data_IF_243549633698
#
_entry.id   IF_243549633698
#
_cell.length_a   1.000
_cell.length_b   1.000
_cell.length_c   1.000
_cell.angle_alpha   90.00
_cell.angle_beta   90.00
_cell.angle_gamma   90.00
#
_symmetry.space_group_name_H-M   'P 1'
#
loop_
_entity.id
_entity.type
_entity.pdbx_description
1 polymer ?
#
# COMPACT_ATOMS: atom_id res chain seq x y z
N UNK A 1 -16.82 -6.13 -11.32
CA UNK A 1 -16.51 -6.92 -11.94
C UNK A 1 -15.53 -7.90 -11.30
N UNK A 2 -15.57 -9.25 -11.12
CA UNK A 2 -14.32 -10.33 -10.27
C UNK A 2 -13.21 -10.02 -11.89
N UNK A 3 -11.64 -9.99 -10.88
CA UNK A 3 -10.86 -9.89 -12.33
C UNK A 3 -10.28 -11.12 -12.31
N UNK A 4 -9.37 -11.59 -13.21
CA UNK A 4 -9.25 -13.28 -13.84
C UNK A 4 -7.91 -13.34 -13.05
N UNK A 5 -8.02 -14.60 -12.53
CA UNK A 5 -6.67 -14.86 -11.98
C UNK A 5 -5.73 -15.60 -13.23
N UNK A 6 -4.48 -15.53 -12.68
CA UNK A 6 -2.80 -15.71 -13.83
C UNK A 6 -3.34 -16.98 -13.99
N UNK A 7 -3.34 -17.46 -15.00
CA UNK A 7 -2.82 -18.95 -15.44
C UNK A 7 -1.65 -19.96 -15.16
N UNK A 8 -0.89 -19.07 -15.31
CA UNK A 8 0.36 -18.84 -14.84
C UNK A 8 1.15 -19.31 -16.81
N UNK A 9 0.54 -18.46 -17.71
CA UNK A 9 0.76 -18.24 -18.67
C UNK A 9 2.43 -17.52 -18.77
N UNK A 10 3.39 -17.90 -19.27
CA UNK A 10 4.56 -17.20 -19.44
C UNK A 10 4.97 -15.54 -19.56
N UNK A 11 4.05 -15.48 -20.59
CA UNK A 11 3.83 -13.61 -21.33
C UNK A 11 2.52 -13.13 -19.69
N UNK A 12 1.50 -13.38 -19.64
CA UNK A 12 0.46 -13.50 -18.74
C UNK A 12 1.84 -12.73 -17.04
N UNK A 13 2.85 -13.75 -16.58
CA UNK A 13 2.90 -14.10 -15.49
C UNK A 13 4.20 -12.89 -15.79
N UNK A 14 4.77 -12.73 -16.60
CA UNK A 14 5.83 -11.89 -17.13
C UNK A 14 5.28 -9.94 -16.80
N UNK A 15 4.13 -9.71 -18.20
CA UNK A 15 3.47 -8.79 -18.13
C UNK A 15 2.73 -8.22 -16.81
N UNK A 16 2.27 -9.15 -15.94
CA UNK A 16 1.23 -8.79 -14.29
C UNK A 16 2.31 -8.69 -13.57
N UNK A 17 3.39 -9.29 -13.42
CA UNK A 17 5.16 -9.29 -12.80
C UNK A 17 5.46 -7.67 -12.59
N UNK A 18 6.07 -7.47 -14.58
CA UNK A 18 6.47 -6.69 -14.61
C UNK A 18 5.47 -5.08 -14.51
N UNK A 19 4.42 -5.16 -14.56
CA UNK A 19 3.84 -3.88 -13.94
C UNK A 19 3.94 -3.49 -12.21
N UNK A 20 3.67 -4.50 -11.87
CA UNK A 20 3.42 -5.41 -10.39
C UNK A 20 5.04 -3.97 -9.62
N UNK A 21 5.89 -4.47 -10.27
CA UNK A 21 7.52 -4.04 -9.94
C UNK A 21 7.42 -3.00 -10.25
N UNK A 22 7.08 -2.10 -11.43
CA UNK A 22 6.92 -0.68 -12.38
C UNK A 22 6.34 0.02 -10.98
N UNK A 23 5.11 -0.26 -10.54
CA UNK A 23 4.17 0.57 -9.42
C UNK A 23 4.31 0.29 -8.05
N UNK A 24 5.45 -0.51 -7.22
CA UNK A 24 5.70 -0.92 -6.53
C UNK A 24 7.23 -0.20 -5.78
N UNK A 25 7.99 0.86 -7.12
CA UNK A 25 9.03 1.47 -7.08
C UNK A 25 8.64 2.89 -5.93
N UNK A 26 9.89 3.25 -5.26
CA UNK A 26 9.78 4.26 -4.16
C UNK A 26 10.25 5.15 -5.42
N UNK A 27 10.48 5.45 -6.56
CA UNK A 27 10.62 6.92 -7.13
C UNK A 27 9.65 6.58 -8.01
N UNK A 28 8.73 7.90 -8.03
CA UNK A 28 7.59 8.22 -9.20
C UNK A 28 7.84 7.73 -10.32
N UNK A 29 6.85 7.15 -10.86
CA UNK A 29 6.99 7.09 -12.21
C UNK A 29 6.62 7.61 -13.36
N UNK A 30 7.88 7.49 -14.12
CA UNK A 30 7.88 8.72 -15.15
C UNK A 30 7.60 8.24 -16.40
N UNK A 31 7.19 9.21 -17.63
CA UNK A 31 7.15 8.59 -18.71
C UNK A 31 7.95 7.75 -19.41
N UNK A 32 9.42 8.41 -19.43
CA UNK A 32 10.67 7.37 -20.00
C UNK A 32 10.98 5.96 -19.27
N UNK A 33 10.34 5.97 -17.66
CA UNK A 33 10.22 4.46 -17.52
C UNK A 33 9.31 3.60 -17.66
N UNK A 34 8.46 4.01 -18.59
CA UNK A 34 7.62 3.18 -18.66
C UNK A 34 7.19 2.71 -19.85
N UNK A 35 7.34 1.06 -20.31
CA UNK A 35 7.32 0.52 -21.67
C UNK A 35 6.37 1.44 -22.44
N UNK A 36 6.62 1.60 -23.81
CA UNK A 36 5.85 2.20 -24.87
C UNK A 36 3.98 1.43 -24.87
N UNK A 37 4.07 -0.05 -24.59
CA UNK A 37 2.61 -0.88 -24.77
C UNK A 37 1.94 -0.44 -23.42
N UNK A 38 2.42 0.58 -22.70
CA UNK A 38 1.76 0.64 -21.43
C UNK A 38 1.73 2.56 -21.18
N UNK A 39 2.22 3.39 -22.03
CA UNK A 39 2.05 4.69 -22.03
C UNK A 39 0.52 5.22 -21.84
N UNK A 40 -0.55 4.62 -22.75
CA UNK A 40 -1.96 5.42 -22.41
C UNK A 40 -2.58 4.95 -21.06
N UNK A 41 -1.92 4.31 -20.36
CA UNK A 41 -1.94 3.63 -18.88
C UNK A 41 -1.15 4.69 -17.97
N UNK A 42 -0.41 5.70 -18.35
CA UNK A 42 0.76 6.23 -17.44
C UNK A 42 -0.42 6.89 -16.34
N UNK A 43 -1.12 7.55 -16.33
CA UNK A 43 -2.36 8.23 -15.07
C UNK A 43 -2.72 6.95 -14.37
N UNK A 44 -3.10 5.95 -14.61
CA UNK A 44 -3.79 4.87 -13.79
C UNK A 44 -2.66 4.19 -13.14
N UNK A 45 -1.82 4.37 -13.86
CA UNK A 45 -0.58 3.80 -13.13
C UNK A 45 0.37 3.79 -12.15
N UNK A 46 0.69 5.64 -12.35
CA UNK A 46 0.96 6.66 -11.61
C UNK A 46 -0.09 6.87 -10.10
N UNK A 47 -1.69 6.51 -10.27
CA UNK A 47 -2.36 6.51 -9.16
C UNK A 47 -2.64 5.55 -8.27
N UNK A 48 -2.59 4.09 -8.90
CA UNK A 48 -1.94 2.97 -8.38
C UNK A 48 -0.49 2.99 -7.42
N UNK A 49 0.32 3.62 -8.18
CA UNK A 49 1.87 3.54 -7.48
C UNK A 49 1.53 5.12 -6.05
N UNK A 50 0.87 5.75 -6.17
CA UNK A 50 0.24 6.97 -5.16
C UNK A 50 -0.55 5.97 -4.28
N UNK A 51 -1.38 5.27 -4.27
CA UNK A 51 -2.01 4.47 -2.91
C UNK A 51 -1.08 3.90 -2.87
N UNK A 52 -0.13 3.03 -3.21
CA UNK A 52 0.89 2.03 -2.63
C UNK A 52 1.46 2.74 -1.50
N UNK A 53 2.05 4.01 -2.21
CA UNK A 53 2.85 4.43 -1.28
C UNK A 53 2.06 4.94 0.41
N UNK A 54 0.67 5.31 -0.07
CA UNK A 54 -0.18 6.31 1.01
C UNK A 54 -0.87 4.54 2.30
N UNK A 55 -1.05 3.45 1.23
CA UNK A 55 -0.82 2.64 1.95
C UNK A 55 0.08 1.65 3.00
N UNK A 56 1.26 2.16 2.79
CA UNK A 56 2.82 2.03 3.10
C UNK A 56 2.57 3.25 4.41
N UNK A 57 2.45 4.43 4.14
CA UNK A 57 2.46 5.53 5.38
C UNK A 57 1.48 5.20 6.29
N UNK A 58 0.03 4.56 5.68
CA UNK A 58 -0.69 4.42 6.78
C UNK A 58 -0.48 2.96 7.60
N UNK A 59 -0.18 2.00 6.92
CA UNK A 59 0.91 0.65 7.80
C UNK A 59 1.88 1.03 8.39
N UNK A 60 2.69 1.79 8.39
CA UNK A 60 3.73 2.37 9.04
C UNK A 60 3.37 2.94 10.56
N UNK A 61 2.51 4.13 10.51
CA UNK A 61 1.46 4.98 11.15
C UNK A 61 0.66 3.55 12.44
N UNK A 62 -0.13 3.16 11.96
CA UNK A 62 -1.15 1.91 12.56
C UNK A 62 0.38 1.57 13.52
N UNK A 63 1.41 0.84 12.88
CA UNK A 63 2.39 0.17 13.65
C UNK A 63 3.00 0.62 14.57
N UNK A 64 3.12 2.06 14.27
CA UNK A 64 3.59 2.90 15.32
C UNK A 64 3.06 3.57 16.46
N UNK A 65 1.89 3.73 15.86
CA UNK A 65 0.78 4.07 16.81
C UNK A 65 0.30 2.85 17.73
N UNK A 66 0.29 1.43 17.81
CA UNK A 66 -0.38 0.14 18.14
C UNK A 66 0.91 0.07 19.37
N UNK A 67 2.17 0.43 18.91
CA UNK A 67 3.54 0.15 19.57
C UNK A 67 3.36 1.39 20.87
N UNK A 68 2.43 2.49 20.31
CA UNK A 68 2.66 3.66 21.44
C UNK A 68 1.44 3.25 22.31
N UNK A 69 0.43 2.81 21.88
CA UNK A 69 -0.81 2.30 22.62
C UNK A 69 -0.59 0.99 23.43
N UNK A 70 0.42 -0.02 23.19
CA UNK A 70 0.73 -0.79 24.05
C UNK A 70 1.76 -0.61 25.02
N UNK A 71 2.42 0.23 24.78
CA UNK A 71 3.12 0.56 25.82
C UNK A 71 2.13 1.44 27.33
N UNK A 72 0.89 1.23 27.35
CA UNK A 72 0.22 2.43 27.86
C UNK A 72 -0.95 1.70 28.59
N UNK A 73 -1.27 0.78 28.60
CA UNK A 73 -2.18 -0.55 28.67
C UNK A 73 -3.20 -0.45 28.21
N UNK A 74 -4.11 0.51 27.07
CA UNK A 74 -5.25 0.72 27.07
C UNK A 74 -6.10 -0.36 26.48
N UNK A 75 -7.20 -0.29 27.03
CA UNK A 75 -8.27 -1.45 27.28
C UNK A 75 -9.26 -1.47 25.87
N UNK A 76 -9.18 -0.36 24.59
CA UNK A 76 -9.87 -0.65 23.60
C UNK A 76 -8.83 0.26 22.37
N UNK A 77 -8.10 -0.84 22.05
CA UNK A 77 -6.86 -0.42 21.16
C UNK A 77 -7.40 -0.67 19.99
N UNK A 78 -8.07 -1.89 19.80
CA UNK A 78 -8.27 -1.95 18.25
C UNK A 78 -9.57 -0.98 17.52
N UNK A 79 -10.20 -0.53 18.56
CA UNK A 79 -11.49 0.22 18.20
C UNK A 79 -10.72 2.01 17.30
N UNK A 80 -9.90 2.05 18.26
CA UNK A 80 -9.22 3.49 18.60
C UNK A 80 -8.06 2.98 17.07
N UNK A 81 -7.88 2.08 16.41
CA UNK A 81 -6.81 1.60 15.52
C UNK A 81 -7.77 2.04 14.43
N UNK A 82 -8.71 1.52 14.15
CA UNK A 82 -9.73 1.24 13.27
C UNK A 82 -9.80 2.62 12.84
N UNK A 83 -10.64 3.72 14.28
CA UNK A 83 -11.04 4.79 14.13
C UNK A 83 -9.51 5.79 13.25
N UNK A 84 -8.25 5.09 13.32
CA UNK A 84 -7.22 6.14 13.61
C UNK A 84 -6.49 5.38 11.84
N UNK A 85 -7.11 4.33 11.00
CA UNK A 85 -7.24 3.87 10.05
C UNK A 85 -8.05 4.64 9.04
N UNK A 86 -9.13 5.05 9.35
CA UNK A 86 -10.38 6.17 8.99
C UNK A 86 -9.99 7.45 8.60
N UNK A 87 -9.42 7.78 9.73
CA UNK A 87 -9.13 9.55 9.73
C UNK A 87 -8.08 9.65 8.82
N UNK A 88 -6.91 8.60 8.63
CA UNK A 88 -5.93 9.05 8.02
C UNK A 88 -5.75 8.65 6.83
N UNK A 89 -6.94 7.62 6.92
CA UNK A 89 -7.46 7.25 5.05
C UNK A 89 -7.72 8.53 4.15
N UNK A 90 -9.08 9.51 5.09
CA UNK A 90 -9.31 10.49 4.64
C UNK A 90 -8.42 11.61 4.89
N UNK A 91 -7.63 11.96 5.66
CA UNK A 91 -6.52 13.13 5.80
C UNK A 91 -5.49 12.87 4.27
N UNK A 92 -5.17 11.60 3.82
CA UNK A 92 -4.00 11.60 3.20
C UNK A 92 -5.30 11.55 1.39
N UNK A 93 -6.24 11.76 1.46
CA UNK A 93 -6.81 11.80 0.50
C UNK A 93 -7.31 13.33 -0.07
N UNK A 94 -7.44 13.80 0.86
CA UNK A 94 -7.82 14.93 0.79
C UNK A 94 -6.28 15.95 0.75
N UNK A 95 -5.42 15.87 1.02
CA UNK A 95 -3.70 16.65 1.58
C UNK A 95 -3.30 16.04 0.66
N UNK A 96 -2.61 16.76 -0.21
CA UNK A 96 -1.72 16.95 -1.38
C UNK A 96 0.14 16.27 -1.13
N UNK A 97 0.01 17.79 -0.25
CA UNK A 97 1.40 17.71 0.50
C UNK A 97 1.36 17.42 2.13
N UNK A 98 0.91 16.28 2.41
CA UNK A 98 0.61 15.34 4.02
C UNK A 98 2.16 15.19 4.54
N UNK A 99 2.47 16.30 5.34
CA UNK A 99 3.89 16.32 6.40
C UNK A 99 3.04 15.29 7.37
N UNK A 100 4.68 14.49 7.91
CA UNK A 100 4.62 13.89 8.79
C UNK A 100 3.62 14.84 10.47
N UNK A 101 4.45 15.98 10.35
CA UNK A 101 3.25 16.70 11.87
C UNK A 101 1.99 16.33 11.38
N UNK A 102 1.37 16.28 10.06
CA UNK A 102 -0.02 16.52 10.06
C UNK A 102 -0.49 15.19 10.11
N UNK A 103 0.37 14.22 10.10
CA UNK A 103 -0.27 12.60 10.14
C UNK A 103 -0.01 12.01 11.68
N UNK A 104 1.01 12.49 12.59
CA UNK A 104 1.17 12.83 13.62
C UNK A 104 -0.41 13.05 14.23
N UNK A 105 -0.69 14.81 14.18
CA UNK A 105 -1.86 15.48 14.63
C UNK A 105 -3.10 14.57 14.09
N UNK A 106 -3.28 13.68 12.93
CA UNK A 106 -4.49 13.19 12.98
C UNK A 106 -4.45 11.61 13.90
N UNK A 107 -3.07 11.60 14.14
CA UNK A 107 -3.69 10.09 15.19
C UNK A 107 -4.19 10.46 16.44
N UNK A 108 -3.25 11.65 16.90
CA UNK A 108 -3.28 11.97 18.09
C UNK A 108 -4.61 12.44 18.14
N UNK A 109 -5.16 13.47 17.41
CA UNK A 109 -6.71 13.78 17.77
C UNK A 109 -7.84 12.39 17.92
N UNK A 110 -7.69 11.17 17.22
CA UNK A 110 -8.40 10.07 17.67
C UNK A 110 -8.61 9.83 18.61
N UNK A 111 -7.31 9.76 19.59
CA UNK A 111 -7.11 9.03 20.55
C UNK A 111 -7.89 10.19 21.68
N UNK A 112 -8.61 11.24 21.43
CA UNK A 112 -9.03 12.44 22.25
C UNK A 112 -10.64 12.51 22.63
N UNK A 113 -11.11 11.05 22.16
CA UNK A 113 -12.50 10.92 22.10
C UNK A 113 -12.91 10.36 24.04
N UNK A 114 -12.25 9.74 24.62
CA UNK A 114 -12.18 9.20 25.68
C UNK A 114 -12.54 9.66 27.12
N UNK A 115 -10.74 10.39 26.97
CA UNK A 115 -10.59 10.85 28.19
C UNK A 115 -10.30 12.03 28.92
N UNK A 116 -10.34 12.59 30.09
CA UNK A 116 -10.32 13.70 30.89
C UNK A 116 -9.19 14.39 30.74
N UNK A 117 -8.47 15.30 30.71
CA UNK A 117 -7.55 16.24 30.73
C UNK A 117 -6.06 15.00 30.91
N UNK A 118 -5.61 14.71 29.59
CA UNK A 118 -4.03 14.37 29.17
C UNK A 118 -3.57 15.49 29.67
N UNK A 119 -2.77 15.50 30.58
CA UNK A 119 -1.41 16.73 30.57
C UNK A 119 -1.19 16.40 29.52
N UNK A 120 -0.99 18.12 29.25
CA UNK A 120 -0.01 19.00 27.61
C UNK A 120 1.26 18.59 27.55
N UNK A 121 1.97 18.49 28.47
CA UNK A 121 2.86 18.10 28.23
C UNK A 121 3.17 16.48 27.59
N UNK A 122 2.26 15.32 28.41
CA UNK A 122 2.52 14.49 27.92
C UNK A 122 2.21 13.66 26.57
N UNK A 123 1.22 15.01 26.15
CA UNK A 123 0.38 14.96 24.70
C UNK A 123 1.85 15.65 23.49
N UNK A 124 2.49 16.43 23.98
CA UNK A 124 3.35 16.79 23.24
C UNK A 124 4.73 15.94 23.47
N UNK A 125 5.19 15.15 24.40
CA UNK A 125 5.57 13.74 24.45
C UNK A 125 5.60 12.95 23.38
N UNK A 126 4.22 12.50 23.47
CA UNK A 126 3.53 11.55 22.22
C UNK A 126 3.35 11.88 20.80
N UNK A 127 3.24 12.94 20.86
CA UNK A 127 3.64 14.04 19.12
C UNK A 127 4.79 13.60 19.04
N UNK A 128 6.27 14.45 19.79
CA UNK A 128 7.23 14.27 19.13
C UNK A 128 7.78 13.06 19.12
N UNK A 129 7.86 12.22 19.80
CA UNK A 129 8.21 10.57 19.52
C UNK A 129 7.47 10.05 18.36
N UNK A 130 6.15 10.36 18.34
CA UNK A 130 5.66 10.11 17.21
C UNK A 130 6.49 10.25 15.63
N UNK A 131 6.07 11.58 15.93
CA UNK A 131 7.02 12.30 14.58
C UNK A 131 8.34 11.67 14.57
N UNK A 132 9.48 11.79 15.14
CA UNK A 132 10.56 10.94 15.04
C UNK A 132 10.44 9.19 14.86
N UNK A 133 9.68 8.79 15.18
CA UNK A 133 9.63 7.09 14.84
C UNK A 133 9.00 7.15 13.33
N UNK A 134 8.15 7.94 13.36
CA UNK A 134 7.32 8.05 11.65
C UNK A 134 8.82 8.71 10.69
N UNK A 135 9.35 9.58 10.70
CA UNK A 135 10.39 10.25 10.20
C UNK A 135 11.35 8.85 9.63
N UNK A 136 11.76 8.16 10.88
CA UNK A 136 12.38 6.98 10.36
C UNK A 136 12.33 6.15 10.03
N UNK A 137 11.26 5.40 10.15
CA UNK A 137 10.22 4.51 9.73
C UNK A 137 10.02 4.39 8.17
N UNK A 138 10.11 5.68 7.84
CA UNK A 138 9.45 5.58 6.30
C UNK A 138 10.82 6.04 5.20
N UNK A 139 11.95 6.17 6.23
CA UNK A 139 12.95 6.44 5.07
C UNK A 139 13.22 4.75 4.57
N UNK A 140 13.77 4.51 3.11
CA UNK A 140 13.42 3.50 2.28
C UNK A 140 14.59 2.24 3.04
N UNK A 141 15.85 2.77 4.19
CA UNK A 141 16.82 1.68 4.83
C UNK A 141 16.38 1.11 6.10
N UNK A 142 15.06 2.33 6.48
CA UNK A 142 14.71 1.50 7.53
C UNK A 142 13.62 0.18 7.99
N UNK A 143 14.05 -1.38 8.42
CA UNK A 143 13.52 -2.05 8.66
C UNK A 143 12.22 -2.40 8.49
N UNK A 144 11.37 -1.42 9.24
CA UNK A 144 10.03 -0.86 9.19
C UNK A 144 9.64 -0.96 8.20
N UNK A 145 10.38 0.06 7.60
CA UNK A 145 9.93 0.21 5.70
C UNK A 145 10.01 -0.74 5.20
N UNK A 146 10.99 -1.76 4.94
CA UNK A 146 11.49 -2.88 3.92
C UNK A 146 9.70 -3.73 4.64
N UNK A 147 10.05 -4.05 5.72
CA UNK A 147 9.35 -5.17 6.22
C UNK A 147 7.37 -4.70 5.90
N UNK A 148 7.02 -3.74 6.08
CA UNK A 148 5.71 -2.98 5.29
C UNK A 148 5.56 -2.75 3.94
N UNK A 149 6.42 -2.46 3.00
CA UNK A 149 6.50 -2.61 1.92
C UNK A 149 6.56 -3.59 0.91
N UNK A 150 7.11 -4.25 1.93
CA UNK A 150 7.40 -6.16 1.30
C UNK A 150 5.86 -6.76 1.57
N UNK A 151 5.32 -5.96 2.78
CA UNK A 151 3.67 -7.12 3.29
C UNK A 151 3.24 -6.62 2.39
N UNK A 152 3.12 -5.32 1.43
CA UNK A 152 1.73 -4.16 0.90
C UNK A 152 2.42 -4.98 -0.71
N UNK A 153 3.51 -4.83 -0.96
CA UNK A 153 3.70 -5.91 -2.61
C UNK A 153 3.07 -6.89 -2.50
N UNK A 154 3.40 -8.10 -1.60
CA UNK A 154 2.97 -9.58 -1.50
C UNK A 154 1.50 -9.27 -1.53
N UNK A 155 0.74 -8.17 -0.94
CA UNK A 155 -1.03 -8.01 -0.63
C UNK A 155 -1.38 -7.66 -2.35
N UNK A 156 -0.81 -6.48 -2.96
CA UNK A 156 -0.74 -6.40 -4.32
C UNK A 156 -0.40 -7.51 -5.76
N UNK A 157 0.44 -8.60 -4.92
CA UNK A 157 0.61 -9.64 -5.81
C UNK A 157 -0.04 -11.06 -5.49
N UNK A 158 -0.89 -10.89 -4.19
CA UNK A 158 -1.76 -11.81 -4.36
C UNK A 158 -3.07 -11.67 -4.88
N UNK A 159 -3.70 -10.38 -5.21
CA UNK A 159 -5.03 -10.05 -6.34
C UNK A 159 -4.19 -9.92 -7.78
N UNK A 160 -3.36 -9.79 -7.88
CA UNK A 160 -2.52 -9.78 -9.28
C UNK A 160 -2.21 -10.51 -9.71
N UNK A 161 -2.03 -11.91 -9.19
CA UNK A 161 -2.11 -13.26 -9.34
C UNK A 161 -2.87 -14.29 -8.95
N UNK A 162 -4.10 -14.06 -7.85
CA UNK A 162 -5.09 -14.93 -7.68
C UNK A 162 -6.19 -14.09 -7.55
N UNK A 163 -6.15 -13.50 -8.76
CA UNK A 163 -7.25 -12.79 -9.13
C UNK A 163 -8.19 -12.10 -7.66
N UNK A 164 -9.12 -10.91 -7.93
CA UNK A 164 -9.93 -9.92 -7.29
C UNK A 164 -10.99 -11.20 -6.41
N UNK A 165 -11.41 -12.15 -6.56
CA UNK A 165 -12.04 -13.25 -5.86
C UNK A 165 -11.70 -13.52 -4.58
N UNK A 166 -12.05 -14.26 -3.47
CA UNK A 166 -11.71 -15.01 -2.73
C UNK A 166 -10.40 -15.45 -2.06
N UNK A 167 -10.02 -15.83 -3.67
CA UNK A 167 -8.51 -16.60 -2.97
C UNK A 167 -7.18 -15.43 -3.37
N UNK A 168 -7.12 -14.73 -3.86
CA UNK A 168 -6.43 -13.65 -4.06
C UNK A 168 -6.47 -12.63 -2.80
N UNK A 169 -8.28 -12.32 -2.51
CA UNK A 169 -8.52 -11.46 -1.20
C UNK A 169 -7.66 -11.60 -0.36
N UNK A 170 -7.51 -13.22 -0.02
CA UNK A 170 -7.19 -13.80 1.23
C UNK A 170 -5.45 -14.08 1.28
N UNK A 171 -5.02 -14.22 0.21
CA UNK A 171 -3.22 -14.07 0.51
C UNK A 171 -3.39 -12.48 0.59
N UNK A 172 -4.49 -11.43 0.07
CA UNK A 172 -3.99 -9.99 0.17
C UNK A 172 -4.27 -9.81 2.01
N UNK A 173 -5.00 -10.44 2.40
CA UNK A 173 -5.01 -10.08 4.12
C UNK A 173 -3.92 -10.90 4.73
N UNK A 174 -4.21 -11.85 4.26
CA UNK A 174 -2.83 -12.49 5.13
C UNK A 174 -1.65 -11.52 5.11
N UNK A 175 -1.07 -11.18 3.89
CA UNK A 175 0.25 -9.97 3.92
C UNK A 175 -0.21 -9.07 5.03
N UNK A 176 -1.03 -8.20 4.66
CA UNK A 176 -1.72 -7.17 5.66
C UNK A 176 -1.61 -7.40 6.87
N UNK A 177 -1.98 -8.59 7.11
CA UNK A 177 -2.09 -8.76 8.83
C UNK A 177 -0.97 -8.85 9.48
N UNK A 178 -0.05 -9.51 8.52
CA UNK A 178 1.95 -9.45 9.19
C UNK A 178 1.91 -8.08 9.66
N UNK A 179 1.52 -6.73 9.28
CA UNK A 179 1.88 -5.33 9.74
C UNK A 179 0.63 -4.61 9.91
N UNK A 180 -0.28 -5.35 10.94
CA UNK A 180 -1.33 -5.33 11.63
C UNK A 180 -2.19 -3.97 10.58
N UNK A 181 -2.17 -4.15 9.30
CA UNK A 181 -3.15 -3.66 8.20
C UNK A 181 -4.19 -3.86 7.49
N UNK A 182 -4.70 -5.17 8.11
CA UNK A 182 -5.56 -6.08 7.38
C UNK A 182 -6.95 -5.39 7.03
N UNK A 183 -7.40 -4.39 7.49
CA UNK A 183 -8.64 -3.23 7.37
C UNK A 183 -8.53 -2.56 6.00
N UNK A 184 -6.84 -2.28 5.44
CA UNK A 184 -6.80 -2.08 4.43
C UNK A 184 -7.07 -2.55 2.78
N UNK A 185 -7.21 -4.29 3.23
CA UNK A 185 -7.44 -5.27 2.41
C UNK A 185 -8.14 -4.97 0.98
N UNK A 186 -9.42 -4.07 1.35
CA UNK A 186 -10.70 -3.78 -0.03
C UNK A 186 -10.00 -2.44 -0.52
N UNK A 187 -8.76 -1.33 0.03
CA UNK A 187 -8.70 -0.65 -0.63
C UNK A 187 -7.25 -1.15 -1.68
N UNK A 188 -6.38 -2.10 -1.42
CA UNK A 188 -5.30 -2.97 -1.96
C UNK A 188 -6.26 -3.58 -3.41
N UNK A 189 -7.73 -4.51 -2.74
CA UNK A 189 -8.20 -5.07 -4.12
C UNK A 189 -8.93 -3.85 -5.06
N UNK A 190 -9.41 -2.86 -4.65
CA UNK A 190 -9.63 -1.79 -5.73
C UNK A 190 -8.43 -1.14 -6.48
N UNK A 191 -7.31 -0.94 -6.18
CA UNK A 191 -6.34 -0.74 -6.61
C UNK A 191 -5.40 -1.46 -7.39
N UNK A 192 -5.46 -2.68 -7.14
CA UNK A 192 -4.61 -4.19 -8.11
C UNK A 192 -5.74 -4.59 -9.21
N UNK A 193 -6.87 -4.65 -9.13
CA UNK A 193 -7.84 -4.60 -10.18
C UNK A 193 -7.19 -3.34 -11.13
N UNK A 194 -6.93 -2.61 -11.17
CA UNK A 194 -6.24 -1.91 -12.09
C UNK A 194 -5.48 -2.55 -13.16
N UNK A 195 -4.57 -2.87 -12.06
CA UNK A 195 -3.26 -3.99 -12.81
C UNK A 195 -3.69 -5.07 -13.47
N UNK A 196 -4.76 -5.66 -13.08
CA UNK A 196 -5.25 -6.74 -14.12
C UNK A 196 -5.82 -6.42 -14.82
N UNK A 197 -6.51 -5.60 -15.07
CA UNK A 197 -7.39 -5.09 -16.16
C UNK A 197 -5.97 -4.17 -17.63
N UNK A 198 -5.32 -3.32 -16.89
CA UNK A 198 -4.00 -3.10 -17.65
C UNK A 198 -3.70 -4.19 -18.23
N UNK A 199 -2.82 -5.53 -17.48
CA UNK A 199 -2.33 -6.55 -17.76
C UNK A 199 -2.98 -7.47 -19.13
N UNK A 200 -4.52 -7.35 -18.38
CA UNK A 200 -5.40 -8.16 -19.57
C UNK A 200 -5.46 -7.57 -20.98
N UNK A 201 -5.67 -6.22 -20.93
CA UNK A 201 -5.63 -5.80 -21.97
C UNK A 201 -4.38 -5.65 -23.01
N UNK A 202 -3.30 -5.43 -22.41
CA UNK A 202 -1.85 -5.65 -22.38
C UNK A 202 -1.51 -6.95 -23.52
N UNK A 203 -1.81 -7.70 -22.71
CA UNK A 203 -1.51 -8.98 -23.50
C UNK A 203 -2.84 -9.50 -24.53
N UNK A 204 -3.45 -8.91 -24.70
CA UNK A 204 -5.07 -9.07 -25.64
C UNK A 204 -4.82 -7.97 -26.92
N UNK A 205 -3.80 -7.65 -26.70
CA UNK A 205 -3.22 -5.94 -27.83
C UNK A 205 -2.11 -6.53 -27.88
N UNK A 206 -1.04 -6.59 -27.24
CA UNK A 206 0.45 -6.85 -27.40
C UNK A 206 1.06 -8.43 -27.31
N UNK A 207 0.05 -9.18 -26.75
CA UNK A 207 0.23 -10.47 -26.83
C UNK A 207 1.34 -11.12 -27.51
N UNK A 208 0.78 -11.06 -28.99
CA UNK A 208 2.08 -11.51 -30.19
C UNK A 208 3.64 -11.06 -29.75
N UNK A 209 3.21 -9.84 -29.76
CA UNK A 209 4.73 -9.14 -29.51
C UNK A 209 5.52 -9.54 -27.90
N UNK A 210 5.04 -9.62 -27.22
CA UNK A 210 5.47 -10.27 -25.83
C UNK A 210 6.29 -11.67 -26.14
N UNK A 211 5.29 -12.65 -27.06
CA UNK A 211 5.68 -13.73 -26.85
C UNK A 211 7.05 -13.85 -28.02
N UNK A 212 6.92 -13.19 -29.29
CA UNK A 212 8.22 -13.01 -29.87
C UNK A 212 9.45 -12.44 -29.00
N UNK A 213 9.14 -11.10 -28.01
CA UNK A 213 10.43 -10.81 -27.20
C UNK A 213 11.01 -11.78 -26.36
N UNK A 214 10.00 -12.71 -25.89
CA UNK A 214 10.18 -13.95 -25.09
C UNK A 214 10.86 -15.13 -25.78
N UNK A 215 10.19 -15.16 -27.02
CA UNK A 215 10.87 -16.41 -27.72
C UNK A 215 12.24 -16.36 -28.53
N UNK A 216 12.62 -15.07 -28.44
CA UNK A 216 14.51 -14.58 -29.10
C UNK A 216 15.26 -14.47 -27.98
N UNK A 217 14.88 -14.96 -26.59
CA UNK A 217 15.38 -14.75 -25.73
C UNK A 217 15.20 -16.62 -25.07
N UNK A 218 16.32 -17.67 -26.49
CA UNK A 218 17.32 -18.67 -25.78
C UNK A 218 18.87 -17.95 -25.63
N UNK A 219 18.83 -17.76 -24.69
CA UNK A 219 20.20 -17.34 -24.46
C UNK A 219 21.41 -18.27 -23.99
#
# INVERSE_FOLDING_TARGET
>A
QEQPECKGDKVDVLVRLGLLKLVSGVSGLTPDALPETFMLNFSRLRGVQAEIQKIIVISTSILIFRQILSSEQASDMERTISNCTEQLSEFLNCVEDAGIEGIVDTIIGTSRHGDKVTDDKNLQLRKSMMARMLAKSLQAEDPVFKKVSRAVYLAFRGIVFGGSGTHGRKLAETALRQVGAASLTERVVKEAKVLVVAATVSIGVHGPWYATLIGTCDL
#
